data_IF_541606914766
#
_entry.id   IF_541606914766
#
_cell.length_a   1.000
_cell.length_b   1.000
_cell.length_c   1.000
_cell.angle_alpha   90.00
_cell.angle_beta   90.00
_cell.angle_gamma   90.00
#
_symmetry.space_group_name_H-M   'P 1'
#
loop_
_entity.id
_entity.type
_entity.pdbx_description
1 polymer ?
#
# COMPACT_ATOMS: atom_id res chain seq x y z
N UNK A 1 -2.55 -27.98 14.63
CA UNK A 1 -1.81 -27.38 14.44
C UNK A 1 -1.34 -27.06 13.13
N UNK A 2 -2.30 -25.88 12.23
CA UNK A 2 -2.34 -25.93 10.77
C UNK A 2 -1.05 -24.97 10.63
N UNK A 3 -0.40 -25.34 9.99
CA UNK A 3 0.88 -25.07 8.36
C UNK A 3 0.10 -23.92 7.59
N UNK A 4 0.92 -22.44 7.55
CA UNK A 4 0.68 -21.92 6.92
C UNK A 4 1.32 -21.66 5.36
N UNK A 5 0.31 -21.83 4.67
CA UNK A 5 0.94 -21.88 3.14
C UNK A 5 1.64 -20.42 3.45
N UNK A 6 2.78 -20.27 2.91
CA UNK A 6 3.78 -19.16 2.43
C UNK A 6 3.17 -19.25 1.43
N UNK A 7 2.78 -18.21 0.61
CA UNK A 7 1.79 -17.95 -1.13
C UNK A 7 3.62 -17.16 -1.64
N UNK A 8 4.12 -17.75 -2.48
CA UNK A 8 5.20 -17.26 -3.07
C UNK A 8 4.94 -16.19 -3.76
N UNK A 9 6.11 -15.12 -3.31
CA UNK A 9 6.19 -13.82 -4.26
C UNK A 9 5.62 -13.66 -5.28
N UNK A 10 4.67 -13.26 -6.16
CA UNK A 10 4.19 -13.28 -7.72
C UNK A 10 5.52 -12.40 -8.08
N UNK A 11 6.21 -13.09 -8.72
CA UNK A 11 7.65 -12.43 -9.25
C UNK A 11 6.71 -11.69 -10.90
N UNK A 12 6.37 -9.86 -10.80
CA UNK A 12 6.19 -9.44 -11.75
C UNK A 12 6.87 -10.20 -13.36
N UNK A 13 5.96 -10.17 -14.76
CA UNK A 13 6.74 -10.62 -15.67
C UNK A 13 7.82 -9.29 -16.13
N UNK A 14 8.82 -9.66 -16.55
CA UNK A 14 9.49 -9.12 -16.94
C UNK A 14 9.19 -7.92 -18.25
N UNK A 15 8.04 -7.94 -18.97
CA UNK A 15 7.49 -6.75 -19.71
C UNK A 15 5.64 -6.60 -19.55
N UNK A 16 5.89 -5.32 -19.24
CA UNK A 16 4.54 -4.72 -18.85
C UNK A 16 3.36 -5.06 -20.24
N UNK A 17 2.05 -5.90 -19.88
CA UNK A 17 1.36 -6.08 -20.93
C UNK A 17 0.69 -5.02 -21.61
N UNK A 18 -0.20 -5.06 -22.97
CA UNK A 18 -0.62 -3.91 -23.41
C UNK A 18 -1.71 -3.05 -22.63
N UNK A 19 -2.35 -3.40 -21.36
CA UNK A 19 -3.37 -2.70 -20.82
C UNK A 19 -2.24 -2.06 -20.10
N UNK A 20 -1.39 -2.38 -19.34
CA UNK A 20 -0.15 -1.70 -18.56
C UNK A 20 0.43 -0.40 -19.87
N UNK A 21 0.96 -0.75 -20.02
CA UNK A 21 1.02 -0.02 -21.03
C UNK A 21 0.32 1.71 -21.89
N UNK A 22 -0.95 1.36 -22.32
CA UNK A 22 -2.23 2.12 -22.10
C UNK A 22 -2.20 2.69 -20.82
N UNK A 23 -2.03 2.47 -19.93
CA UNK A 23 -2.62 3.31 -18.11
C UNK A 23 -1.45 3.78 -18.45
N UNK A 24 -0.44 3.51 -18.80
CA UNK A 24 1.02 4.61 -18.54
C UNK A 24 1.18 5.31 -19.31
N UNK A 25 0.51 5.32 -20.73
CA UNK A 25 0.09 6.20 -22.12
C UNK A 25 -1.00 7.41 -21.30
N UNK A 26 -1.66 7.16 -20.90
CA UNK A 26 -2.79 7.58 -20.23
C UNK A 26 -2.19 8.26 -19.12
N UNK A 27 -1.63 8.65 -18.45
CA UNK A 27 -0.55 9.56 -17.66
C UNK A 27 -1.05 8.51 -16.16
N UNK A 28 -1.31 7.55 -15.65
CA UNK A 28 -1.73 6.15 -14.56
C UNK A 28 -0.32 6.70 -14.06
N UNK A 29 0.08 6.65 -13.01
CA UNK A 29 1.35 6.33 -12.20
C UNK A 29 1.25 4.65 -11.64
N UNK A 30 1.89 4.18 -12.70
CA UNK A 30 2.17 2.97 -12.34
C UNK A 30 3.34 2.27 -11.14
N UNK A 31 4.13 3.40 -10.75
CA UNK A 31 4.83 2.99 -9.73
C UNK A 31 4.51 2.46 -8.38
N UNK A 32 3.40 3.32 -7.97
CA UNK A 32 2.53 2.83 -7.15
C UNK A 32 1.66 1.53 -7.25
N UNK A 33 0.94 1.43 -8.15
CA UNK A 33 0.89 0.14 -8.38
C UNK A 33 1.81 -1.16 -8.71
N UNK A 34 3.31 -0.50 -8.93
CA UNK A 34 4.49 -2.16 -8.89
C UNK A 34 4.68 -2.43 -7.27
N UNK A 35 4.84 -1.03 -6.47
CA UNK A 35 4.50 -1.18 -5.61
C UNK A 35 3.99 -1.99 -4.61
N UNK A 36 2.49 -1.64 -4.62
CA UNK A 36 2.00 -2.79 -3.84
C UNK A 36 1.43 -4.13 -4.50
N UNK A 37 2.08 -4.61 -5.38
CA UNK A 37 1.80 -5.55 -6.16
C UNK A 37 3.14 -6.29 -5.72
N UNK A 38 4.78 -5.50 -5.28
CA UNK A 38 5.35 -6.39 -4.87
C UNK A 38 5.17 -6.71 -3.43
N UNK A 39 4.50 -6.03 -2.24
CA UNK A 39 3.92 -6.85 -1.37
C UNK A 39 3.17 -7.46 -1.27
N UNK A 40 3.58 -8.82 -0.17
CA UNK A 40 2.54 -9.77 0.23
C UNK A 40 1.68 -9.27 0.93
N UNK A 41 0.58 -9.78 1.00
CA UNK A 41 -0.74 -9.37 1.53
C UNK A 41 -0.87 -9.17 3.00
N UNK A 42 0.13 -9.82 3.85
CA UNK A 42 0.71 -9.41 5.44
C UNK A 42 1.60 -8.26 5.25
N UNK A 43 2.08 -7.60 4.52
CA UNK A 43 2.93 -6.37 4.30
C UNK A 43 1.91 -5.54 4.35
N UNK A 44 0.78 -5.76 3.33
CA UNK A 44 0.12 -5.11 2.82
C UNK A 44 -1.28 -4.30 4.16
N UNK A 45 -1.62 -5.41 5.02
CA UNK A 45 -2.00 -5.60 6.21
C UNK A 45 -1.37 -4.84 7.38
N UNK A 46 0.13 -4.63 7.29
CA UNK A 46 0.97 -4.19 8.35
C UNK A 46 1.07 -3.01 7.79
N UNK A 47 1.09 -1.99 6.73
CA UNK A 47 1.03 -0.88 6.06
C UNK A 47 -0.34 -0.17 6.48
N UNK A 48 -1.34 -1.19 6.21
CA UNK A 48 -3.06 -0.54 6.74
C UNK A 48 -2.92 -0.14 7.99
N UNK A 49 -2.32 -0.96 8.86
CA UNK A 49 -2.37 -0.78 10.28
C UNK A 49 -1.74 0.31 10.71
N UNK A 50 -0.36 0.36 9.85
CA UNK A 50 0.56 1.50 10.31
C UNK A 50 -0.13 3.06 10.16
N UNK A 51 -0.50 3.07 9.02
CA UNK A 51 -1.17 4.42 8.19
C UNK A 51 -1.81 4.78 9.53
N UNK A 52 -3.39 3.62 9.82
CA UNK A 52 -4.40 4.14 10.73
C UNK A 52 -3.89 4.49 11.62
N UNK A 53 -2.92 3.40 12.87
CA UNK A 53 -2.23 4.15 13.59
C UNK A 53 -1.52 5.77 13.49
N UNK A 54 -1.02 6.02 12.26
CA UNK A 54 -0.96 7.74 12.15
C UNK A 54 -1.78 8.29 12.33
N UNK A 55 -3.18 7.87 11.22
CA UNK A 55 -3.77 8.84 11.21
C UNK A 55 -4.60 9.19 12.97
N UNK A 56 -4.51 7.90 13.59
CA UNK A 56 -5.07 8.26 14.93
C UNK A 56 -4.37 9.52 16.18
N UNK A 57 -2.62 9.33 15.81
CA UNK A 57 -1.79 10.07 16.24
C UNK A 57 -2.10 11.74 16.10
N UNK A 58 -2.12 11.74 14.78
CA UNK A 58 -2.55 13.19 14.01
C UNK A 58 -3.75 13.75 14.54
N UNK A 59 -4.87 13.21 14.79
CA UNK A 59 -6.01 13.55 15.31
C UNK A 59 -5.52 13.84 16.79
N UNK A 60 -4.99 13.14 17.68
CA UNK A 60 -4.94 13.59 19.05
C UNK A 60 -4.01 14.48 19.16
N UNK A 61 -3.04 14.76 18.31
CA UNK A 61 -1.97 15.91 18.65
C UNK A 61 -2.83 17.28 18.18
N UNK A 62 -3.98 16.98 17.14
CA UNK A 62 -4.54 18.11 16.23
C UNK A 62 -5.67 18.45 17.34
N UNK A 63 -6.11 17.67 18.00
CA UNK A 63 -7.08 18.10 19.34
C UNK A 63 -6.53 18.92 20.67
N UNK A 64 -5.41 18.62 20.79
CA UNK A 64 -4.46 18.75 21.77
C UNK A 64 -4.20 20.47 21.52
N UNK A 65 -3.94 20.57 20.05
CA UNK A 65 -3.36 22.03 19.85
C UNK A 65 -4.89 22.86 19.05
N UNK A 66 -5.75 22.60 19.52
CA UNK A 66 -7.23 22.99 19.24
C UNK A 66 -7.01 24.52 19.71
N UNK A 67 -7.40 25.74 19.39
CA UNK A 67 -7.31 26.93 19.77
C UNK A 67 -8.08 27.22 21.36
N UNK A 68 -7.04 27.53 21.76
CA UNK A 68 -7.49 28.32 23.16
C UNK A 68 -8.52 29.39 22.68
N UNK A 69 -9.64 29.32 23.24
CA UNK A 69 -10.87 30.73 22.87
C UNK A 69 -11.51 30.23 24.18
#
# INVERSE_FOLDING_TARGET
>A
MATRATTPAKTPPARPGPAWRRAAEYGIDMSLLEENLRKTPEQRLEAHAAALALVAQLRQAGGQHGPES
#
